data_IF_353504107484
#
_entry.id   IF_353504107484
#
_cell.length_a   1.000
_cell.length_b   1.000
_cell.length_c   1.000
_cell.angle_alpha   90.00
_cell.angle_beta   90.00
_cell.angle_gamma   90.00
#
_symmetry.space_group_name_H-M   'P 1'
#
loop_
_entity.id
_entity.type
_entity.pdbx_description
1 polymer ?
#
# COMPACT_ATOMS: atom_id res chain seq x y z
N UNK A 1 -9.41 28.62 44.89
CA UNK A 1 -9.22 28.33 44.03
C UNK A 1 -10.55 27.07 42.86
N UNK A 2 -11.50 28.31 42.37
CA UNK A 2 -12.55 27.44 41.54
C UNK A 2 -11.82 27.14 40.44
N UNK A 3 -11.98 25.42 40.63
CA UNK A 3 -11.88 25.00 39.26
C UNK A 3 -13.08 24.80 38.15
N UNK A 4 -13.35 25.76 37.44
CA UNK A 4 -14.37 25.97 36.09
C UNK A 4 -14.54 24.58 35.59
N UNK A 5 -15.62 24.16 35.61
CA UNK A 5 -16.31 22.58 34.88
C UNK A 5 -15.84 23.09 33.46
N UNK A 6 -15.15 22.74 32.50
CA UNK A 6 -15.32 22.75 31.16
C UNK A 6 -15.47 21.98 30.74
N UNK A 7 -16.67 22.13 29.99
CA UNK A 7 -17.81 21.00 29.05
C UNK A 7 -16.96 21.18 27.76
N UNK A 8 -16.04 20.10 27.63
CA UNK A 8 -15.34 20.28 26.02
C UNK A 8 -16.74 19.92 25.15
N UNK A 9 -17.22 20.61 24.11
CA UNK A 9 -17.95 20.47 23.37
C UNK A 9 -17.85 19.19 22.99
N UNK A 10 -18.78 17.63 22.35
CA UNK A 10 -17.94 16.89 21.28
C UNK A 10 -17.48 17.31 19.96
N UNK A 11 -16.28 17.36 19.74
CA UNK A 11 -15.52 17.76 18.86
C UNK A 11 -16.46 16.90 17.97
N UNK A 12 -17.06 16.97 16.99
CA UNK A 12 -18.00 16.55 15.73
C UNK A 12 -17.23 15.64 15.42
N UNK A 13 -17.34 14.19 14.88
CA UNK A 13 -16.79 13.22 14.51
C UNK A 13 -16.81 13.30 12.81
N UNK A 14 -15.19 13.48 12.71
CA UNK A 14 -15.07 13.99 10.91
C UNK A 14 -15.76 12.10 10.46
N UNK A 15 -16.21 12.33 9.70
CA UNK A 15 -16.26 11.38 9.03
C UNK A 15 -15.88 11.17 7.82
N UNK A 16 -14.32 10.51 7.29
CA UNK A 16 -13.65 10.20 6.70
C UNK A 16 -14.23 9.00 5.86
N UNK A 17 -13.86 9.55 4.50
CA UNK A 17 -14.06 8.25 3.88
C UNK A 17 -13.15 7.34 3.58
N UNK A 18 -13.39 6.04 3.96
CA UNK A 18 -12.45 4.81 3.81
C UNK A 18 -12.20 4.48 2.72
N UNK A 19 -10.91 3.73 2.05
CA UNK A 19 -10.58 3.56 1.10
C UNK A 19 -11.32 3.07 0.04
N UNK A 20 -11.99 1.76 1.12
CA UNK A 20 -13.29 0.96 0.55
C UNK A 20 -14.19 1.82 -0.02
N UNK A 21 -14.62 2.50 0.88
CA UNK A 21 -15.96 3.51 0.51
C UNK A 21 -15.23 4.24 -1.33
N UNK A 22 -14.27 4.74 -1.05
CA UNK A 22 -13.60 5.32 -2.65
C UNK A 22 -13.77 4.44 -3.62
N UNK A 23 -13.14 2.84 -3.50
CA UNK A 23 -13.16 2.82 -4.69
C UNK A 23 -15.12 2.18 -5.13
N UNK A 24 -15.71 1.76 -3.68
CA UNK A 24 -17.16 1.37 -4.25
C UNK A 24 -17.85 2.92 -4.53
N UNK A 25 -17.57 3.61 -4.84
CA UNK A 25 -17.99 5.28 -5.21
C UNK A 25 -19.02 5.79 -4.00
N UNK A 26 -19.25 5.05 -2.99
CA UNK A 26 -20.70 5.38 -2.06
C UNK A 26 -19.75 6.79 -1.13
N UNK A 27 -18.86 7.55 -1.37
CA UNK A 27 -17.92 8.14 -0.78
C UNK A 27 -18.91 9.39 -0.39
N UNK A 28 -19.19 10.12 0.54
CA UNK A 28 -19.89 11.54 1.31
C UNK A 28 -19.55 12.34 0.28
N UNK A 29 -18.31 12.41 -0.45
CA UNK A 29 -18.23 13.80 -1.59
C UNK A 29 -18.75 14.38 -2.20
N UNK A 30 -19.23 15.84 -2.16
CA UNK A 30 -19.91 16.33 -2.80
C UNK A 30 -19.40 16.29 -4.52
N UNK A 31 -21.13 16.03 -5.48
CA UNK A 31 -20.79 15.48 -7.24
C UNK A 31 -19.60 17.06 -7.70
N UNK A 32 -19.67 18.17 -7.03
CA UNK A 32 -18.78 19.21 -7.46
C UNK A 32 -17.40 19.43 -7.42
N UNK A 33 -16.98 18.58 -5.81
CA UNK A 33 -15.65 18.22 -6.50
C UNK A 33 -15.12 17.06 -7.88
N UNK A 34 -15.40 17.48 -8.73
CA UNK A 34 -14.87 17.11 -9.91
C UNK A 34 -13.74 16.03 -9.08
N UNK A 35 -13.45 14.95 -9.30
CA UNK A 35 -11.88 14.53 -9.36
C UNK A 35 -10.97 14.75 -10.21
N UNK A 36 -10.32 16.04 -10.35
CA UNK A 36 -9.27 16.20 -11.07
C UNK A 36 -8.51 15.31 -10.21
N UNK A 37 -8.12 14.15 -10.85
CA UNK A 37 -7.29 13.28 -10.56
C UNK A 37 -5.57 13.98 -10.13
N UNK A 38 -5.36 14.52 -9.09
CA UNK A 38 -3.93 13.99 -8.84
C UNK A 38 -3.47 12.91 -9.30
N UNK A 39 -2.58 13.00 -10.51
CA UNK A 39 -1.82 12.10 -11.08
C UNK A 39 -0.91 12.18 -9.63
N UNK A 40 -1.14 10.99 -8.53
CA UNK A 40 0.42 10.86 -8.30
C UNK A 40 0.95 10.47 -9.35
N UNK A 41 2.08 11.40 -9.55
CA UNK A 41 3.07 10.76 -10.21
C UNK A 41 3.45 9.49 -9.49
N UNK A 42 3.47 8.64 -9.94
CA UNK A 42 3.86 7.43 -10.64
C UNK A 42 4.87 8.29 -11.50
N UNK A 43 5.89 8.37 -10.94
CA UNK A 43 7.29 8.94 -12.57
C UNK A 43 6.66 7.35 -13.38
N UNK A 44 5.83 7.79 -14.38
CA UNK A 44 5.84 7.10 -15.28
C UNK A 44 6.96 7.50 -16.18
N UNK A 45 8.14 7.06 -15.73
CA UNK A 45 9.07 7.52 -16.99
C UNK A 45 8.21 7.44 -17.83
N UNK A 46 7.84 9.14 -18.33
CA UNK A 46 8.23 9.18 -20.25
C UNK A 46 9.37 8.27 -20.82
N UNK A 47 8.76 7.08 -20.61
CA UNK A 47 9.40 6.02 -21.58
C UNK A 47 8.51 6.94 -23.14
N UNK A 48 9.16 7.72 -23.30
CA UNK A 48 10.34 8.37 -25.25
C UNK A 48 9.74 6.82 -25.59
N UNK A 49 7.73 6.65 -25.55
CA UNK A 49 7.18 5.70 -26.78
C UNK A 49 7.59 6.78 -28.18
N UNK A 50 8.97 6.67 -28.46
CA UNK A 50 9.26 6.78 -30.06
C UNK A 50 8.97 5.59 -30.94
N UNK A 51 6.90 5.36 -30.86
CA UNK A 51 6.79 4.72 -31.64
C UNK A 51 7.63 5.09 -32.68
N UNK A 52 8.20 3.88 -33.27
CA UNK A 52 9.24 3.43 -34.19
C UNK A 52 8.17 3.16 -35.56
N UNK A 53 7.34 3.76 -35.22
CA UNK A 53 6.78 3.84 -37.21
C UNK A 53 7.26 3.27 -37.44
N UNK A 54 7.12 1.38 -37.80
CA UNK A 54 7.67 0.74 -39.24
C UNK A 54 8.06 1.53 -40.27
N UNK A 55 9.37 1.83 -40.78
CA UNK A 55 9.98 2.71 -41.26
C UNK A 55 9.43 2.18 -43.02
N UNK A 56 8.25 1.73 -43.20
CA UNK A 56 7.69 1.57 -44.32
C UNK A 56 8.34 3.14 -45.10
N UNK A 57 8.57 2.23 -46.45
CA UNK A 57 9.24 3.21 -46.88
C UNK A 57 7.99 4.15 -47.64
N UNK A 58 7.04 3.69 -47.83
CA UNK A 58 5.87 4.27 -48.46
C UNK A 58 5.20 5.48 -47.26
N UNK A 59 5.82 5.79 -45.84
CA UNK A 59 5.54 6.50 -44.91
C UNK A 59 6.02 7.92 -45.43
N UNK A 60 5.20 9.13 -44.89
CA UNK A 60 6.14 10.49 -45.76
C UNK A 60 6.93 11.13 -44.21
N UNK A 61 7.85 10.94 -44.45
CA UNK A 61 8.67 11.76 -43.55
C UNK A 61 8.44 13.19 -43.47
N UNK A 62 8.50 13.68 -42.70
CA UNK A 62 8.40 15.40 -41.69
C UNK A 62 9.45 15.87 -42.43
N UNK A 63 9.60 16.83 -43.13
CA UNK A 63 10.85 17.66 -43.79
C UNK A 63 11.70 16.81 -44.50
N UNK A 64 13.35 17.25 -43.78
CA UNK A 64 14.47 16.92 -44.42
C UNK A 64 14.28 15.63 -43.93
N UNK A 65 14.07 15.04 -43.63
CA UNK A 65 14.20 13.65 -42.73
C UNK A 65 14.40 12.43 -43.54
N UNK A 66 13.14 12.92 -44.34
CA UNK A 66 13.15 11.63 -46.03
C UNK A 66 14.52 11.86 -47.08
N UNK A 67 15.16 12.94 -46.81
CA UNK A 67 16.74 13.46 -47.49
C UNK A 67 17.79 12.94 -47.43
N UNK A 68 17.93 12.43 -45.72
CA UNK A 68 18.92 12.24 -45.00
C UNK A 68 18.72 10.27 -44.88
N UNK A 69 19.97 9.72 -45.82
CA UNK A 69 20.30 8.63 -45.53
C UNK A 69 20.23 7.90 -44.16
N UNK A 70 20.33 7.53 -43.44
CA UNK A 70 20.68 7.09 -42.05
C UNK A 70 21.57 5.60 -42.94
N UNK A 71 22.45 5.93 -42.63
CA UNK A 71 23.56 4.50 -43.20
C UNK A 71 24.14 4.06 -41.81
N UNK A 72 23.50 4.11 -40.51
CA UNK A 72 24.06 3.51 -39.24
C UNK A 72 24.02 2.09 -39.34
N UNK A 73 25.64 1.45 -39.43
CA UNK A 73 25.25 0.15 -39.87
C UNK A 73 25.38 -0.65 -38.64
N UNK A 74 24.84 0.27 -37.34
CA UNK A 74 24.50 -0.52 -36.19
C UNK A 74 22.95 -0.32 -35.93
N UNK A 75 22.35 -0.36 -36.62
CA UNK A 75 20.78 0.32 -36.89
C UNK A 75 20.18 -1.23 -37.32
N UNK A 76 19.58 -1.67 -36.35
CA UNK A 76 19.02 -3.08 -36.38
C UNK A 76 17.56 -2.65 -36.49
N UNK A 77 17.16 -2.96 -37.73
CA UNK A 77 16.07 -2.78 -37.92
C UNK A 77 14.73 -3.75 -37.14
N UNK A 78 13.77 -3.82 -36.45
CA UNK A 78 12.70 -4.34 -35.83
C UNK A 78 12.51 -5.58 -36.86
N UNK A 79 12.29 -6.55 -36.64
CA UNK A 79 12.22 -7.75 -37.34
C UNK A 79 10.90 -7.77 -36.54
N UNK A 80 9.78 -7.70 -37.71
CA UNK A 80 8.22 -8.61 -36.80
C UNK A 80 8.45 -9.83 -37.22
N UNK A 81 8.45 -10.38 -35.48
CA UNK A 81 8.10 -11.70 -35.20
C UNK A 81 7.08 -11.69 -34.96
N UNK A 82 6.44 -13.40 -35.27
CA UNK A 82 4.82 -13.84 -34.71
C UNK A 82 5.19 -14.32 -33.90
N UNK A 83 4.06 -14.18 -32.89
CA UNK A 83 3.75 -14.48 -31.44
C UNK A 83 4.17 -16.12 -31.56
N UNK A 84 3.80 -16.70 -31.99
CA UNK A 84 3.96 -18.29 -32.49
C UNK A 84 5.54 -18.72 -32.20
N UNK A 85 6.42 -17.81 -32.77
CA UNK A 85 7.71 -18.27 -32.89
C UNK A 85 9.08 -17.47 -31.69
N UNK A 86 8.06 -16.41 -31.05
CA UNK A 86 8.43 -16.25 -29.75
C UNK A 86 8.82 -17.44 -28.71
N UNK A 87 10.44 -17.86 -28.65
CA UNK A 87 11.07 -18.59 -27.52
C UNK A 87 11.18 -18.29 -26.13
N UNK A 88 9.99 -18.56 -25.62
CA UNK A 88 9.26 -18.12 -24.54
C UNK A 88 10.41 -18.77 -22.99
N UNK A 89 11.22 -19.82 -23.56
CA UNK A 89 11.96 -20.90 -22.42
C UNK A 89 13.36 -20.60 -22.66
N UNK A 90 13.63 -18.92 -23.10
CA UNK A 90 15.22 -18.01 -22.96
C UNK A 90 14.64 -17.49 -21.77
N UNK A 91 15.04 -17.76 -20.85
CA UNK A 91 15.27 -17.08 -19.49
C UNK A 91 16.25 -15.93 -19.56
N UNK A 92 15.93 -15.05 -20.04
CA UNK A 92 16.25 -13.53 -20.32
C UNK A 92 17.35 -13.52 -18.86
N UNK A 93 18.40 -13.42 -18.81
CA UNK A 93 19.53 -13.27 -17.65
C UNK A 93 18.96 -11.94 -17.36
N UNK A 94 18.72 -11.80 -16.09
CA UNK A 94 17.82 -11.06 -15.66
C UNK A 94 19.01 -10.09 -15.48
N UNK A 95 18.75 -8.42 -16.08
CA UNK A 95 19.89 -7.35 -15.82
C UNK A 95 20.17 -7.50 -15.07
N UNK A 96 21.79 -6.99 -14.42
CA UNK A 96 22.45 -6.94 -12.97
C UNK A 96 21.22 -5.71 -12.35
N UNK A 97 20.71 -4.79 -13.09
CA UNK A 97 19.97 -4.01 -12.49
C UNK A 97 18.50 -4.62 -11.64
N UNK A 98 18.10 -5.34 -12.74
CA UNK A 98 17.06 -6.29 -12.16
C UNK A 98 16.83 -6.98 -11.23
N UNK A 99 17.71 -7.99 -11.34
CA UNK A 99 18.34 -8.99 -9.96
C UNK A 99 18.36 -8.32 -8.96
N UNK A 100 19.03 -6.83 -8.51
CA UNK A 100 19.14 -6.17 -7.29
C UNK A 100 17.44 -5.74 -6.97
N UNK A 101 16.90 -5.28 -7.90
CA UNK A 101 15.42 -4.64 -7.69
C UNK A 101 14.25 -5.92 -6.96
N UNK A 102 14.65 -6.60 -7.77
CA UNK A 102 13.77 -8.11 -7.51
C UNK A 102 14.51 -8.21 -6.02
N UNK A 103 15.71 -8.58 -5.70
CA UNK A 103 16.49 -9.01 -4.37
C UNK A 103 16.21 -8.09 -3.56
N UNK A 104 15.45 -6.85 -3.32
CA UNK A 104 15.57 -5.41 -3.10
C UNK A 104 14.02 -5.62 -2.68
N UNK A 105 12.72 -5.85 -3.48
CA UNK A 105 11.64 -6.55 -3.49
C UNK A 105 11.22 -7.74 -2.12
N UNK A 106 12.02 -8.68 -2.67
CA UNK A 106 11.73 -9.93 -1.78
C UNK A 106 12.27 -9.83 -0.60
N UNK A 107 13.86 -9.02 -0.06
CA UNK A 107 13.88 -8.46 0.94
C UNK A 107 12.71 -7.53 2.23
N UNK A 108 12.37 -6.72 1.45
CA UNK A 108 11.26 -5.81 1.82
C UNK A 108 10.24 -6.52 2.54
N UNK A 109 9.76 -7.74 1.05
CA UNK A 109 8.22 -8.65 1.37
C UNK A 109 8.84 -9.85 3.06
N UNK A 110 10.51 -10.35 3.15
CA UNK A 110 10.43 -10.84 3.81
C UNK A 110 10.44 -9.87 4.88
N UNK A 111 10.95 -9.02 4.79
CA UNK A 111 11.30 -8.04 6.59
C UNK A 111 9.45 -7.94 6.88
N UNK A 112 8.68 -7.97 6.10
CA UNK A 112 6.92 -7.32 6.12
C UNK A 112 6.45 -8.03 7.00
N UNK A 113 6.86 -9.67 5.89
CA UNK A 113 6.33 -11.32 6.74
C UNK A 113 6.86 -11.18 8.12
N UNK A 114 8.30 -11.05 8.31
CA UNK A 114 8.81 -11.04 9.50
C UNK A 114 8.52 -10.17 10.38
N UNK A 115 7.64 -8.82 10.18
CA UNK A 115 6.71 -7.96 11.14
C UNK A 115 5.55 -8.70 11.16
N UNK A 116 4.81 -9.22 10.24
CA UNK A 116 3.48 -9.32 10.37
C UNK A 116 3.60 -11.00 11.44
N UNK A 117 4.53 -11.63 11.60
CA UNK A 117 4.83 -12.59 12.24
C UNK A 117 4.87 -12.32 13.88
N UNK A 118 5.13 -11.26 14.03
CA UNK A 118 5.60 -11.16 15.51
C UNK A 118 7.47 -11.49 15.61
N UNK A 119 8.00 -11.38 14.74
CA UNK A 119 9.64 -12.15 15.11
C UNK A 119 10.49 -11.00 14.71
N UNK A 120 10.28 -9.91 14.26
CA UNK A 120 11.42 -8.56 14.34
C UNK A 120 11.50 -8.11 15.69
N UNK A 121 12.29 -7.55 16.18
CA UNK A 121 12.58 -6.82 17.81
C UNK A 121 11.50 -6.05 17.85
N UNK A 122 11.05 -5.31 16.85
CA UNK A 122 10.16 -3.82 17.28
C UNK A 122 8.29 -5.09 17.32
N UNK A 123 8.14 -6.05 16.54
CA UNK A 123 7.06 -6.22 16.45
C UNK A 123 7.20 -7.27 18.33
N UNK A 124 7.86 -7.99 18.40
CA UNK A 124 8.20 -8.80 19.94
C UNK A 124 7.65 -7.58 21.15
N UNK A 125 7.91 -6.85 20.99
CA UNK A 125 8.28 -5.77 22.52
C UNK A 125 6.46 -5.33 22.24
N UNK A 126 5.74 -5.01 20.48
CA UNK A 126 4.84 -4.46 20.76
C UNK A 126 4.02 -5.52 21.06
N UNK A 127 4.07 -6.86 21.24
CA UNK A 127 3.23 -8.22 20.98
C UNK A 127 3.16 -8.40 22.95
N UNK A 128 4.16 -7.76 23.47
CA UNK A 128 4.65 -8.37 24.98
C UNK A 128 3.80 -7.16 25.85
N UNK A 129 4.09 -5.94 24.95
CA UNK A 129 2.97 -4.60 25.67
C UNK A 129 1.76 -4.87 25.27
N UNK A 130 1.55 -5.82 24.35
CA UNK A 130 -0.21 -6.00 24.31
C UNK A 130 -0.41 -6.93 25.42
N UNK A 131 0.31 -7.80 25.70
CA UNK A 131 0.29 -9.07 26.56
C UNK A 131 0.29 -8.53 27.85
N UNK A 132 1.24 -7.54 28.81
CA UNK A 132 1.08 -6.81 29.67
C UNK A 132 -0.18 -6.27 29.97
N UNK A 133 -1.03 -5.62 28.86
CA UNK A 133 -2.47 -4.94 28.84
C UNK A 133 -3.30 -5.93 28.95
N UNK A 134 -3.40 -6.85 28.24
CA UNK A 134 -4.82 -8.43 28.67
C UNK A 134 -4.28 -8.28 29.80
N UNK A 135 -3.27 -8.79 30.23
CA UNK A 135 -2.95 -9.82 32.08
C UNK A 135 -3.55 -8.23 32.62
N UNK A 136 -3.17 -7.17 32.71
CA UNK A 136 -3.95 -5.80 33.65
C UNK A 136 -5.16 -6.06 33.28
N UNK A 137 -5.66 -6.03 32.34
CA UNK A 137 -7.15 -6.12 31.94
C UNK A 137 -7.98 -7.12 32.95
N UNK A 138 -7.84 -8.70 32.37
CA UNK A 138 -7.63 -9.80 33.45
C UNK A 138 -8.21 -9.94 34.94
N UNK A 139 -6.97 -9.07 35.07
CA UNK A 139 -6.12 -9.25 36.30
C UNK A 139 -7.57 -8.07 37.56
N UNK A 140 -7.75 -7.10 36.25
CA UNK A 140 -8.62 -5.70 36.93
C UNK A 140 -10.61 -6.33 36.86
N UNK A 141 -10.56 -6.81 35.67
CA UNK A 141 -11.61 -8.16 35.34
C UNK A 141 -11.85 -9.02 36.64
N UNK A 142 -10.94 -9.84 36.99
CA UNK A 142 -10.77 -11.12 38.00
C UNK A 142 -11.04 -10.16 39.76
N UNK A 143 -10.53 -9.27 39.82
CA UNK A 143 -10.52 -8.07 41.14
C UNK A 143 -11.72 -7.54 41.25
N UNK A 144 -13.01 -7.02 39.96
CA UNK A 144 -14.40 -6.47 40.33
C UNK A 144 -14.61 -7.97 40.41
N UNK A 145 -14.44 -9.01 39.80
CA UNK A 145 -15.51 -10.20 40.38
C UNK A 145 -15.75 -10.51 41.77
N UNK A 146 -14.36 -10.42 42.12
CA UNK A 146 -13.93 -11.07 43.29
C UNK A 146 -14.45 -10.19 44.77
N UNK A 147 -14.46 -9.04 44.20
CA UNK A 147 -15.27 -7.79 44.94
C UNK A 147 -16.66 -7.50 44.92
N UNK A 148 -17.20 -7.95 43.49
CA UNK A 148 -18.89 -8.06 43.58
C UNK A 148 -19.09 -9.52 44.36
N UNK A 149 -18.39 -10.42 44.55
CA UNK A 149 -18.60 -12.20 44.50
C UNK A 149 -18.94 -11.78 46.41
N UNK A 150 -17.74 -11.14 46.98
CA UNK A 150 -17.36 -10.96 48.35
C UNK A 150 -18.79 -10.15 48.68
N UNK A 151 -18.92 -8.92 48.10
CA UNK A 151 -20.07 -8.02 48.58
C UNK A 151 -21.21 -8.78 48.12
N UNK A 152 -21.46 -9.19 47.66
CA UNK A 152 -23.22 -10.50 47.55
C UNK A 152 -23.18 -11.40 48.89
N UNK A 153 -21.89 -11.83 48.71
CA UNK A 153 -21.70 -12.73 50.09
C UNK A 153 -22.05 -11.98 51.21
N UNK A 154 -21.79 -10.95 51.46
CA UNK A 154 -21.82 -9.74 52.60
C UNK A 154 -22.99 -9.23 52.68
N UNK A 155 -23.67 -9.39 51.74
CA UNK A 155 -25.58 -9.27 51.69
C UNK A 155 -26.32 -10.29 51.92
N UNK A 156 -25.98 -11.35 51.22
CA UNK A 156 -26.65 -12.44 51.62
C UNK A 156 -26.95 -13.33 52.63
N UNK A 157 -25.72 -13.08 53.93
CA UNK A 157 -25.18 -13.39 55.01
C UNK A 157 -25.73 -12.34 56.24
N UNK A 158 -26.08 -10.82 55.92
CA UNK A 158 -26.81 -9.45 56.59
C UNK A 158 -28.51 -10.15 56.01
N UNK A 159 -29.03 -10.76 55.30
CA UNK A 159 -29.89 -10.97 54.95
C UNK A 159 -30.38 -12.57 56.03
N UNK A 160 -29.70 -13.24 56.33
CA UNK A 160 -30.16 -14.34 57.24
C UNK A 160 -30.17 -13.94 58.45
#
# INVERSE_FOLDING_TARGET
MGRGKFKGKPTGQRHFSTPEQMLAGTSTRPRTFKREEAEYEEEKEEESEEESEDEDPDQKRKGTQGIIEIENPNLVKAKNLKARDADTGKTSELSRREREEIEKQRAHERYMRLQEQGKTEQARKDLERLSLIRQQREEAAKKREEEKAAKEQKKSETRK
#
